data_IF_446481892313
#
_entry.id   IF_446481892313
#
_cell.length_a   1.000
_cell.length_b   1.000
_cell.length_c   1.000
_cell.angle_alpha   90.00
_cell.angle_beta   90.00
_cell.angle_gamma   90.00
#
_symmetry.space_group_name_H-M   'P 1'
#
loop_
_entity.id
_entity.type
_entity.pdbx_description
1 polymer ?
#
# COMPACT_ATOMS: atom_id res chain seq x y z
N UNK A 1 -14.53 1.61 -19.62
CA UNK A 1 -13.80 1.14 -18.51
C UNK A 1 -14.15 1.93 -17.25
N UNK A 2 -14.43 1.37 -16.24
CA UNK A 2 -14.75 1.74 -15.01
C UNK A 2 -14.01 1.46 -14.06
N UNK A 3 -14.06 2.55 -12.39
CA UNK A 3 -13.49 1.78 -11.76
C UNK A 3 -13.27 0.26 -11.15
N UNK A 4 -14.25 -0.43 -10.84
CA UNK A 4 -14.17 -1.82 -11.03
C UNK A 4 -13.72 -2.84 -11.58
N UNK A 5 -13.96 -2.55 -12.55
CA UNK A 5 -13.13 -3.36 -14.09
C UNK A 5 -11.85 -2.91 -13.94
N UNK A 6 -11.26 -1.74 -14.01
CA UNK A 6 -9.68 -1.32 -13.75
C UNK A 6 -9.17 -2.26 -12.63
N UNK A 7 -10.17 -2.10 -11.36
CA UNK A 7 -9.15 -2.77 -9.75
C UNK A 7 -8.86 -4.33 -10.00
N UNK A 8 -10.35 -4.95 -11.15
CA UNK A 8 -10.19 -6.38 -11.94
C UNK A 8 -8.88 -6.70 -12.66
N UNK A 9 -8.74 -5.80 -13.46
CA UNK A 9 -7.37 -5.83 -14.26
C UNK A 9 -6.56 -6.46 -13.70
N UNK A 10 -6.14 -5.14 -12.49
CA UNK A 10 -4.66 -4.70 -11.65
C UNK A 10 -4.82 -6.27 -10.90
N UNK A 11 -5.62 -6.62 -9.98
CA UNK A 11 -5.78 -8.21 -9.65
C UNK A 11 -5.63 -9.08 -10.24
N UNK A 12 -6.27 -9.28 -11.68
CA UNK A 12 -6.08 -10.36 -12.36
C UNK A 12 -4.38 -10.13 -13.16
N UNK A 13 -3.56 -9.00 -13.12
CA UNK A 13 -2.33 -9.29 -13.80
C UNK A 13 -1.42 -8.95 -12.79
N UNK A 14 -1.83 -9.42 -11.28
CA UNK A 14 -1.22 -9.66 -10.16
C UNK A 14 -0.60 -8.71 -9.14
N UNK A 15 -0.95 -7.38 -9.63
CA UNK A 15 -0.98 -6.28 -8.82
C UNK A 15 -1.59 -6.06 -7.59
N UNK A 16 -1.35 -5.12 -6.58
CA UNK A 16 -1.90 -4.84 -5.33
C UNK A 16 -2.40 -3.83 -5.93
N UNK A 17 -3.59 -3.45 -5.71
CA UNK A 17 -4.27 -2.33 -5.54
C UNK A 17 -4.28 -1.43 -4.70
N UNK A 18 -4.20 -0.12 -4.99
CA UNK A 18 -3.75 1.56 -4.09
C UNK A 18 -4.56 2.35 -4.92
N UNK A 19 -5.54 3.00 -4.04
CA UNK A 19 -5.91 4.05 -3.85
C UNK A 19 -5.31 5.11 -3.41
N UNK A 20 -4.82 6.27 -3.97
CA UNK A 20 -4.04 7.38 -3.69
C UNK A 20 -4.58 8.64 -4.12
N UNK A 21 -4.69 9.64 -3.31
CA UNK A 21 -4.64 10.93 -3.60
C UNK A 21 -3.36 11.37 -2.90
N UNK A 22 -2.56 12.78 -3.90
CA UNK A 22 -1.87 13.36 -4.01
C UNK A 22 -1.92 14.90 -4.25
N UNK A 23 -1.07 15.71 -2.92
CA UNK A 23 -1.85 17.24 -2.65
C UNK A 23 -1.51 17.56 -4.05
N UNK A 24 -2.32 18.73 -4.13
CA UNK A 24 -1.71 20.10 -5.33
C UNK A 24 -0.24 20.48 -5.52
N UNK A 25 0.47 20.86 -6.89
CA UNK A 25 1.48 21.32 -7.13
C UNK A 25 2.63 20.58 -6.86
N UNK A 26 2.56 18.88 -5.89
CA UNK A 26 3.31 18.05 -5.51
C UNK A 26 4.40 17.89 -6.83
N UNK A 27 5.74 18.21 -6.35
CA UNK A 27 7.02 17.79 -7.64
C UNK A 27 7.40 16.41 -6.89
N UNK A 28 7.56 15.45 -7.14
CA UNK A 28 8.45 14.38 -6.77
C UNK A 28 9.70 14.50 -8.28
N UNK A 29 10.65 14.76 -7.36
CA UNK A 29 12.38 14.85 -8.23
C UNK A 29 12.19 13.32 -8.93
N UNK A 30 13.49 13.09 -9.82
CA UNK A 30 13.98 11.75 -10.63
C UNK A 30 14.17 10.98 -9.58
N UNK A 31 13.39 10.32 -9.43
CA UNK A 31 13.41 9.13 -8.98
C UNK A 31 12.80 7.51 -9.39
N UNK A 32 13.48 6.42 -8.87
CA UNK A 32 12.59 5.40 -9.37
C UNK A 32 12.04 4.22 -8.44
N UNK A 33 11.17 3.11 -8.86
CA UNK A 33 10.83 2.21 -7.66
C UNK A 33 11.12 0.84 -8.01
N UNK A 34 11.09 -0.03 -7.64
CA UNK A 34 11.60 -1.21 -7.13
C UNK A 34 10.15 -2.15 -7.93
N UNK A 35 8.94 -1.70 -8.24
CA UNK A 35 8.00 -2.40 -8.51
C UNK A 35 7.51 -1.93 -9.95
N UNK A 36 6.42 -2.16 -10.44
CA UNK A 36 5.89 -1.62 -11.73
C UNK A 36 4.96 -1.22 -11.56
N UNK A 37 4.55 0.28 -11.99
CA UNK A 37 3.42 1.08 -11.30
C UNK A 37 2.05 1.05 -12.42
N UNK A 38 0.67 0.49 -12.38
CA UNK A 38 0.34 1.19 -13.60
C UNK A 38 -1.21 1.83 -13.03
N UNK A 39 -1.21 3.07 -13.41
CA UNK A 39 -2.52 3.63 -12.63
C UNK A 39 -3.58 4.09 -13.42
N UNK A 40 -4.42 4.85 -13.07
CA UNK A 40 -5.97 5.34 -13.93
C UNK A 40 -5.94 6.48 -13.20
N UNK A 41 -6.18 7.71 -13.83
CA UNK A 41 -6.35 9.01 -13.09
C UNK A 41 -7.82 8.93 -13.13
N UNK A 42 -8.30 8.85 -11.78
CA UNK A 42 -9.88 9.08 -11.16
C UNK A 42 -10.22 10.79 -11.11
N UNK A 43 -9.44 11.78 -11.16
CA UNK A 43 -9.64 13.43 -11.06
C UNK A 43 -8.41 13.45 -10.93
N UNK A 44 -8.25 15.08 -11.66
CA UNK A 44 -6.53 16.37 -11.51
C UNK A 44 -6.01 15.85 -12.37
N UNK A 45 -4.99 16.09 -12.28
CA UNK A 45 -3.87 15.72 -13.43
C UNK A 45 -2.64 15.38 -12.44
N UNK A 46 -1.80 14.55 -13.62
CA UNK A 46 -0.71 14.20 -13.07
C UNK A 46 0.75 14.40 -14.16
N UNK A 47 1.58 14.83 -14.21
CA UNK A 47 2.61 15.11 -15.39
C UNK A 47 3.86 13.80 -15.13
N UNK A 48 4.39 12.84 -15.60
CA UNK A 48 5.15 12.14 -15.49
C UNK A 48 6.16 12.14 -16.25
N UNK A 49 7.33 12.85 -16.28
CA UNK A 49 8.67 12.97 -17.46
C UNK A 49 9.70 11.89 -17.05
N UNK A 50 9.79 10.73 -18.36
CA UNK A 50 10.80 10.38 -18.43
C UNK A 50 11.94 10.86 -19.83
N UNK A 51 13.07 10.30 -19.66
CA UNK A 51 13.88 10.82 -20.27
C UNK A 51 13.91 12.49 -21.23
N UNK A 52 13.32 13.00 -20.06
CA UNK A 52 13.08 14.77 -20.51
C UNK A 52 12.05 14.56 -21.20
N UNK A 53 10.87 13.70 -21.85
CA UNK A 53 9.76 14.00 -22.17
C UNK A 53 8.26 14.04 -21.26
N UNK A 54 7.92 15.14 -20.82
CA UNK A 54 6.84 15.37 -20.05
C UNK A 54 5.77 14.82 -20.55
N UNK A 55 4.92 13.68 -20.04
CA UNK A 55 3.56 13.33 -20.65
C UNK A 55 2.45 13.70 -19.17
N UNK A 56 1.61 14.57 -19.87
CA UNK A 56 0.53 14.48 -18.54
C UNK A 56 -0.63 13.67 -18.69
N UNK A 57 -1.02 13.36 -17.95
CA UNK A 57 -1.92 12.74 -17.75
C UNK A 57 -3.08 12.91 -16.88
N UNK A 58 -5.23 12.55 -17.73
CA UNK A 58 -6.12 13.75 -16.46
C UNK A 58 -7.07 12.29 -16.67
N UNK A 59 -8.29 12.66 -15.77
CA UNK A 59 -9.40 12.10 -15.56
C UNK A 59 -9.59 11.05 -16.62
N UNK A 60 -9.75 9.74 -16.47
CA UNK A 60 -9.57 8.64 -17.64
C UNK A 60 -9.02 8.19 -18.42
N UNK A 61 -7.71 8.76 -18.55
CA UNK A 61 -6.18 8.30 -18.44
C UNK A 61 -5.49 7.21 -17.74
N UNK A 62 -4.88 6.18 -18.74
CA UNK A 62 -3.76 5.56 -17.66
C UNK A 62 -2.46 5.79 -18.11
N UNK A 63 -1.28 5.12 -17.11
CA UNK A 63 0.14 5.24 -17.37
C UNK A 63 0.67 3.78 -16.85
N UNK A 64 1.40 3.99 -17.41
CA UNK A 64 2.26 2.69 -16.69
C UNK A 64 4.17 3.20 -16.64
N UNK A 65 4.29 2.74 -15.40
CA UNK A 65 6.06 3.01 -14.99
C UNK A 65 6.47 1.95 -14.60
N UNK A 66 7.51 1.08 -15.52
CA UNK A 66 8.02 -0.17 -15.15
C UNK A 66 9.12 -0.19 -13.92
N UNK A 67 9.32 -0.93 -13.02
CA UNK A 67 10.53 -1.14 -12.04
C UNK A 67 11.16 -0.83 -12.70
N UNK A 68 12.45 0.03 -11.93
CA UNK A 68 13.36 0.54 -12.03
C UNK A 68 13.63 1.79 -13.10
N UNK A 69 12.20 2.19 -13.71
CA UNK A 69 12.25 3.11 -14.61
C UNK A 69 12.79 4.87 -13.88
N UNK A 70 13.15 5.43 -14.01
CA UNK A 70 13.66 6.45 -13.68
C UNK A 70 12.81 8.06 -14.33
N UNK A 71 11.90 8.14 -13.45
CA UNK A 71 11.31 9.36 -13.69
C UNK A 71 10.91 10.44 -12.54
N UNK A 72 10.01 11.81 -13.16
CA UNK A 72 10.07 12.51 -12.16
C UNK A 72 8.38 12.77 -12.49
N UNK A 73 8.00 13.34 -11.49
CA UNK A 73 6.21 13.38 -11.27
C UNK A 73 6.33 15.37 -10.75
N UNK A 74 4.95 15.62 -11.52
CA UNK A 74 4.43 16.67 -11.28
C UNK A 74 2.94 16.82 -11.65
N UNK A 75 2.37 17.32 -10.25
CA UNK A 75 0.93 17.31 -10.00
C UNK A 75 0.44 18.36 -10.20
N UNK A 76 -0.49 18.27 -10.89
CA UNK A 76 -1.18 19.80 -11.07
C UNK A 76 -2.25 20.57 -9.84
N UNK A 77 -2.51 21.67 -10.41
CA UNK A 77 -3.12 22.50 -9.40
C UNK A 77 -4.54 21.96 -8.45
N UNK A 78 -4.86 21.30 -8.90
CA UNK A 78 -6.22 20.61 -8.16
C UNK A 78 -5.99 19.29 -7.48
N UNK A 79 -4.61 19.12 -7.55
CA UNK A 79 -4.16 17.59 -6.86
C UNK A 79 -4.64 15.87 -8.15
N UNK A 80 -4.38 15.24 -7.46
CA UNK A 80 -4.64 13.98 -8.84
C UNK A 80 -4.97 12.75 -7.44
N UNK A 81 -5.96 12.49 -8.09
CA UNK A 81 -6.94 11.07 -7.26
C UNK A 81 -6.14 9.51 -8.58
N UNK A 82 -5.77 8.70 -8.34
CA UNK A 82 -5.32 7.59 -8.76
C UNK A 82 -6.20 6.32 -8.25
N UNK A 83 -6.40 5.35 -8.72
CA UNK A 83 -6.30 4.06 -8.38
C UNK A 83 -5.25 3.34 -8.99
N UNK A 84 -4.14 2.71 -8.62
CA UNK A 84 -3.16 2.17 -9.27
C UNK A 84 -2.91 0.70 -8.98
N UNK A 85 -2.08 -0.01 -9.27
CA UNK A 85 -1.53 -1.30 -8.93
C UNK A 85 -0.21 -1.12 -8.54
N UNK A 86 0.47 -2.07 -7.75
CA UNK A 86 1.89 -2.31 -7.34
C UNK A 86 2.41 -3.25 -7.72
N UNK A 87 3.21 -4.02 -8.88
CA UNK A 87 3.51 -5.45 -8.71
C UNK A 87 4.87 -5.47 -8.88
N UNK A 88 5.83 -6.33 -7.95
CA UNK A 88 6.71 -6.66 -7.73
C UNK A 88 7.65 -8.37 -8.62
N UNK A 89 8.49 -8.18 -10.17
CA UNK A 89 8.79 -9.15 -10.60
C UNK A 89 9.67 -9.97 -9.54
N UNK A 90 9.27 -10.75 -8.95
CA UNK A 90 10.40 -11.63 -8.53
C UNK A 90 11.05 -11.00 -6.63
N UNK A 91 11.94 -12.20 -6.04
CA UNK A 91 12.34 -11.91 -4.46
C UNK A 91 11.30 -11.20 -3.88
N UNK A 92 11.38 -11.77 -2.45
CA UNK A 92 11.12 -11.83 -1.08
C UNK A 92 10.31 -10.12 -1.05
N UNK A 93 9.47 -9.46 -0.39
CA UNK A 93 9.10 -8.20 0.07
C UNK A 93 10.43 -8.18 0.96
N UNK A 94 11.22 -7.42 0.94
CA UNK A 94 12.31 -6.34 2.15
C UNK A 94 11.35 -5.72 2.76
N UNK A 95 12.16 -6.13 3.88
CA UNK A 95 11.95 -4.96 5.20
C UNK A 95 11.57 -3.45 4.84
N UNK A 96 12.90 -3.02 4.09
CA UNK A 96 13.13 -1.60 3.41
C UNK A 96 12.43 -1.48 2.34
N UNK A 97 11.76 -1.97 1.33
CA UNK A 97 10.89 -2.18 0.47
C UNK A 97 9.12 -1.97 1.26
N UNK A 98 9.31 -2.65 1.82
CA UNK A 98 7.83 -2.40 2.56
C UNK A 98 7.46 -1.22 3.23
N UNK A 99 8.44 -1.23 4.30
CA UNK A 99 8.73 0.27 4.89
C UNK A 99 8.51 1.36 4.16
N UNK A 100 9.40 1.46 2.64
CA UNK A 100 9.27 2.54 1.57
C UNK A 100 7.43 2.20 0.88
N UNK A 101 7.46 1.50 0.71
CA UNK A 101 5.37 1.36 0.32
C UNK A 101 5.28 2.03 1.27
N UNK A 102 4.81 1.58 2.68
CA UNK A 102 4.00 2.42 3.85
C UNK A 102 4.45 4.22 3.92
N UNK A 103 5.32 4.60 3.82
CA UNK A 103 5.68 5.74 4.04
C UNK A 103 5.19 6.79 2.68
N UNK A 104 5.34 5.96 1.46
CA UNK A 104 4.73 6.60 0.26
C UNK A 104 3.52 6.34 0.66
N UNK A 105 2.66 5.79 0.93
CA UNK A 105 1.34 5.57 1.06
C UNK A 105 0.79 6.20 2.13
N UNK A 106 1.45 7.23 2.94
CA UNK A 106 0.99 8.29 3.70
C UNK A 106 0.82 7.46 5.64
N UNK A 107 1.34 5.78 5.49
CA UNK A 107 1.19 5.02 7.04
C UNK A 107 2.11 5.96 7.88
N UNK A 108 2.25 6.05 9.25
CA UNK A 108 2.83 5.66 10.66
C UNK A 108 3.58 4.27 10.28
N UNK A 109 5.06 4.37 10.47
CA UNK A 109 5.37 3.58 10.67
C UNK A 109 6.15 3.45 11.77
N UNK A 110 6.04 2.25 12.24
CA UNK A 110 6.22 1.84 14.19
C UNK A 110 6.97 0.29 13.64
N UNK A 111 8.13 -0.05 14.25
CA UNK A 111 8.67 -1.35 14.80
C UNK A 111 8.72 -1.76 16.12
N UNK A 112 7.96 -3.39 16.12
CA UNK A 112 7.45 -3.24 17.64
C UNK A 112 7.52 -4.93 17.35
N UNK A 113 6.62 -5.48 18.74
CA UNK A 113 6.56 -6.82 18.25
C UNK A 113 5.58 -7.27 19.79
N UNK A 114 4.97 -8.35 19.69
CA UNK A 114 4.12 -8.74 21.34
C UNK A 114 5.31 -10.26 21.58
N UNK A 115 4.88 -10.39 22.88
CA UNK A 115 5.31 -11.58 23.62
C UNK A 115 5.04 -13.09 23.80
N UNK A 116 5.88 -14.17 23.49
CA UNK A 116 5.00 -14.80 23.98
C UNK A 116 3.48 -15.34 24.66
N UNK A 117 2.51 -15.66 24.39
CA UNK A 117 1.56 -15.66 24.96
C UNK A 117 0.46 -14.82 24.91
N UNK A 118 1.03 -13.43 24.30
CA UNK A 118 0.15 -12.59 23.95
C UNK A 118 -1.23 -12.36 23.13
N UNK A 119 -2.42 -12.49 23.42
CA UNK A 119 -3.76 -12.50 22.44
C UNK A 119 -4.04 -11.47 23.10
N UNK A 120 -4.86 -10.59 21.89
CA UNK A 120 -6.06 -9.94 21.93
C UNK A 120 -7.22 -10.62 21.45
N UNK A 121 -8.26 -10.33 22.18
CA UNK A 121 -9.84 -10.57 22.04
C UNK A 121 -10.43 -10.19 20.70
N UNK A 122 -11.49 -10.04 20.06
CA UNK A 122 -12.51 -9.48 19.22
C UNK A 122 -12.25 -7.80 19.67
N UNK A 123 -11.59 -7.11 18.67
CA UNK A 123 -11.43 -6.18 18.42
C UNK A 123 -11.85 -5.26 17.13
N UNK A 124 -11.74 -3.79 16.57
CA UNK A 124 -11.19 -2.90 16.37
C UNK A 124 -10.68 -1.75 16.22
N UNK A 125 -10.03 -1.34 15.33
CA UNK A 125 -9.42 0.18 15.61
C UNK A 125 -10.04 1.13 14.38
N UNK A 126 -9.75 2.45 14.84
CA UNK A 126 -9.96 3.51 13.70
C UNK A 126 -9.32 3.61 12.00
N UNK A 127 -8.14 3.13 12.17
CA UNK A 127 -7.26 3.31 11.28
C UNK A 127 -6.28 2.16 10.11
N UNK A 128 -6.00 1.69 9.36
CA UNK A 128 -5.91 1.17 8.22
C UNK A 128 -4.20 0.32 8.86
N UNK A 129 -4.26 -0.81 9.35
CA UNK A 129 -2.68 -1.30 9.65
C UNK A 129 -2.60 -1.91 8.58
N UNK A 130 -1.50 -2.20 8.45
CA UNK A 130 -0.75 -3.09 7.48
C UNK A 130 0.80 -3.54 8.35
N UNK A 131 0.98 -4.76 8.47
CA UNK A 131 1.91 -5.87 9.31
C UNK A 131 2.90 -6.19 8.25
N UNK A 132 4.30 -6.40 8.69
CA UNK A 132 5.46 -7.06 8.16
C UNK A 132 5.67 -7.75 9.34
N UNK A 133 5.82 -9.48 9.29
CA UNK A 133 6.42 -10.16 10.40
C UNK A 133 7.58 -10.29 10.04
N UNK A 134 8.72 -9.98 10.88
CA UNK A 134 10.14 -9.83 10.83
C UNK A 134 10.69 -11.20 11.33
N UNK A 135 10.00 -11.80 12.52
CA UNK A 135 11.00 -13.19 13.30
C UNK A 135 9.42 -13.48 14.52
N UNK A 136 9.44 -14.66 13.88
CA UNK A 136 8.34 -15.47 15.16
C UNK A 136 6.98 -15.53 14.15
N UNK A 137 5.75 -15.58 15.07
CA UNK A 137 4.88 -15.73 14.47
C UNK A 137 3.62 -15.12 14.76
N UNK A 138 2.71 -14.02 14.05
CA UNK A 138 0.99 -14.00 14.48
C UNK A 138 -0.31 -14.79 13.79
N UNK A 139 -0.98 -15.22 14.32
CA UNK A 139 -2.46 -15.64 13.91
C UNK A 139 -3.26 -14.14 14.09
N UNK A 140 -3.78 -13.93 12.96
CA UNK A 140 -4.99 -13.25 12.74
C UNK A 140 -6.19 -13.83 12.58
N UNK A 141 -7.13 -13.45 13.40
CA UNK A 141 -8.63 -14.21 12.57
C UNK A 141 -10.06 -13.06 12.34
N UNK A 142 -10.23 -13.03 11.69
CA UNK A 142 -11.40 -12.29 11.16
C UNK A 142 -12.43 -13.62 10.63
N UNK A 143 -13.72 -13.18 10.29
CA UNK A 143 -14.81 -13.73 9.97
C UNK A 143 -14.99 -14.99 10.44
N UNK A 144 -13.99 -15.53 11.59
CA UNK A 144 -13.92 -16.94 11.61
C UNK A 144 -12.82 -18.03 11.06
N UNK A 145 -11.78 -16.94 9.62
CA UNK A 145 -11.36 -18.00 9.63
C UNK A 145 -9.71 -17.16 10.19
N UNK A 146 -8.82 -18.06 10.47
CA UNK A 146 -7.58 -17.50 11.13
C UNK A 146 -6.53 -17.87 9.82
N UNK A 147 -5.62 -16.40 10.11
CA UNK A 147 -4.62 -17.07 9.04
C UNK A 147 -3.27 -17.15 10.19
N UNK A 148 -2.33 -17.45 10.07
CA UNK A 148 -0.73 -17.66 10.70
C UNK A 148 -0.08 -17.00 9.67
N UNK A 149 0.65 -16.03 10.13
CA UNK A 149 2.08 -15.14 9.52
C UNK A 149 3.42 -15.19 10.21
N UNK A 150 4.35 -15.43 9.12
CA UNK A 150 5.73 -15.71 9.69
C UNK A 150 6.12 -14.85 9.26
N UNK A 151 7.92 -15.16 9.29
CA UNK A 151 8.95 -14.19 9.15
C UNK A 151 8.26 -13.91 7.41
N UNK A 152 8.53 -12.79 6.92
CA UNK A 152 8.48 -12.34 5.40
C UNK A 152 7.36 -12.26 5.11
N UNK A 153 6.05 -12.64 5.97
CA UNK A 153 4.82 -12.71 5.76
C UNK A 153 4.06 -11.15 5.81
N UNK A 154 2.88 -10.53 5.37
CA UNK A 154 2.60 -9.51 5.71
C UNK A 154 0.75 -9.82 5.61
N UNK A 155 0.29 -8.78 6.14
CA UNK A 155 -1.15 -8.90 6.37
C UNK A 155 -1.83 -7.20 6.25
N UNK A 156 -2.79 -6.91 5.93
CA UNK A 156 -3.72 -5.71 5.89
C UNK A 156 -4.63 -5.79 7.00
N UNK A 157 -4.92 -4.99 7.92
CA UNK A 157 -6.01 -5.18 8.67
C UNK A 157 -6.99 -3.49 8.56
N UNK A 158 -7.66 -3.42 7.47
CA UNK A 158 -8.68 -2.13 7.03
C UNK A 158 -9.32 -1.71 8.09
N UNK A 159 -9.62 -0.27 8.85
CA UNK A 159 -10.12 0.50 9.68
C UNK A 159 -11.52 -0.49 10.00
N UNK A 160 -11.72 -0.37 11.02
CA UNK A 160 -13.21 -1.12 11.32
C UNK A 160 -13.21 -2.78 11.40
N UNK A 161 -12.67 -2.89 10.77
CA UNK A 161 -11.90 -4.92 10.60
C UNK A 161 -12.47 -5.51 11.85
N UNK A 162 -13.04 -6.12 12.48
CA UNK A 162 -13.31 -7.16 13.65
C UNK A 162 -12.56 -8.26 13.13
N UNK A 163 -11.38 -8.57 14.07
CA UNK A 163 -10.21 -9.30 14.48
C UNK A 163 -9.85 -9.53 15.89
N UNK A 164 -8.97 -10.80 15.79
CA UNK A 164 -8.31 -11.29 17.03
C UNK A 164 -7.02 -11.27 16.35
N UNK A 165 -5.96 -10.84 17.88
CA UNK A 165 -4.13 -11.64 17.28
C UNK A 165 -3.90 -12.87 17.91
N UNK A 166 -3.08 -13.15 17.86
CA UNK A 166 -2.91 -14.22 19.18
C UNK A 166 -0.75 -14.51 18.60
N UNK A 167 0.13 -13.65 19.48
CA UNK A 167 1.35 -14.06 19.04
C UNK A 167 1.86 -15.67 19.37
N UNK A 168 2.64 -16.23 18.68
CA UNK A 168 3.25 -17.77 18.75
C UNK A 168 3.87 -17.85 19.70
N UNK A 169 4.45 -19.33 20.08
CA UNK A 169 5.18 -19.30 21.63
C UNK A 169 6.54 -18.94 21.39
N UNK A 170 7.13 -18.27 20.22
CA UNK A 170 8.36 -17.30 20.80
C UNK A 170 7.93 -15.72 20.21
N UNK A 171 6.53 -15.19 20.87
CA UNK A 171 6.05 -14.15 20.07
C UNK A 171 6.17 -13.75 19.00
N UNK A 172 6.20 -12.54 18.66
CA UNK A 172 5.92 -11.84 17.39
C UNK A 172 7.17 -10.68 17.01
N UNK A 173 8.34 -10.66 16.04
CA UNK A 173 8.16 -8.82 15.60
C UNK A 173 8.23 -8.42 14.52
N UNK A 174 7.57 -7.47 14.19
CA UNK A 174 6.64 -7.13 13.15
C UNK A 174 7.50 -5.38 12.91
N UNK A 175 6.90 -4.78 11.75
CA UNK A 175 6.78 -3.66 11.19
C UNK A 175 5.30 -3.26 11.41
N UNK A 176 4.63 -2.22 11.57
CA UNK A 176 3.53 -2.13 11.81
C UNK A 176 3.34 -0.37 10.54
N UNK A 177 2.67 -0.64 9.51
CA UNK A 177 2.46 0.73 9.22
C UNK A 177 0.52 1.43 9.82
N UNK A 178 0.62 2.31 10.46
CA UNK A 178 -1.21 2.86 10.85
C UNK A 178 -0.91 4.09 10.23
N UNK A 179 -2.38 4.20 9.20
CA UNK A 179 -3.04 5.58 8.59
C UNK A 179 -4.47 5.72 8.62
N UNK A 180 -4.56 6.71 9.57
CA UNK A 180 -6.15 7.47 9.79
C UNK A 180 -6.69 8.00 8.41
N UNK A 181 -7.50 7.16 7.67
CA UNK A 181 -7.93 7.77 6.29
C UNK A 181 -9.14 8.68 6.67
N UNK A 182 -9.23 9.40 6.38
CA UNK A 182 -10.08 10.55 6.78
C UNK A 182 -11.64 9.94 5.80
N UNK A 183 -12.87 10.11 6.24
CA UNK A 183 -13.96 9.46 4.80
C UNK A 183 -13.93 10.68 4.12
N UNK A 184 -13.58 10.33 2.64
CA UNK A 184 -13.32 11.10 1.83
C UNK A 184 -15.31 11.68 1.95
N UNK A 185 -15.00 13.04 2.17
CA UNK A 185 -16.43 14.12 2.59
C UNK A 185 -17.02 14.29 0.95
N UNK A 186 -18.02 13.23 1.18
CA UNK A 186 -18.70 13.22 -0.30
C UNK A 186 -19.30 14.41 -0.60
#
# INVERSE_FOLDING_TARGET
>A
MDKAEFETELRRDGYRVVNSSVKPNLVAPNHCHDFDAKAWVLGGEITITRDNTPVTFRAGQCFEVPAGCMHAEHVGPEGVALLSGRRRNGGPLTREAFESDLRREGFDVVNGGQKPGFAEDMHAHDFDARIMVLAGEITVTRDGKSDVFHAGDHCEIPAGCQHTTKAGPEGVAYIVGKACRRPAMN
#
